data_IF_726309863878
#
_entry.id   IF_726309863878
#
_cell.length_a   1.000
_cell.length_b   1.000
_cell.length_c   1.000
_cell.angle_alpha   90.00
_cell.angle_beta   90.00
_cell.angle_gamma   90.00
#
_symmetry.space_group_name_H-M   'P 1'
#
loop_
_entity.id
_entity.type
_entity.pdbx_description
1 polymer ?
#
# COMPACT_ATOMS: atom_id res chain seq x y z
N UNK A 1 0.10 5.59 29.19
CA UNK A 1 -0.80 5.54 27.47
C UNK A 1 -0.07 6.56 26.23
N UNK A 2 1.23 6.47 26.22
CA UNK A 2 2.07 7.60 25.61
C UNK A 2 2.70 7.04 24.38
N UNK A 3 1.94 5.68 23.70
CA UNK A 3 2.32 5.68 22.58
C UNK A 3 1.68 4.87 21.53
N UNK A 4 0.01 5.06 21.71
CA UNK A 4 -0.52 4.33 20.96
C UNK A 4 -1.16 5.40 19.79
N UNK A 5 -1.12 5.35 18.53
CA UNK A 5 -1.77 5.66 17.01
C UNK A 5 -2.58 4.77 16.54
N UNK A 6 -3.42 5.60 15.41
CA UNK A 6 -4.89 4.47 14.76
C UNK A 6 -3.39 3.82 14.18
N UNK A 7 -4.21 2.57 13.99
CA UNK A 7 -3.30 1.80 13.00
C UNK A 7 -4.30 1.35 11.62
N UNK A 8 -3.38 1.66 10.57
CA UNK A 8 -4.58 1.11 9.07
C UNK A 8 -3.64 0.19 8.66
N UNK A 9 -4.22 -1.25 7.93
CA UNK A 9 -3.55 -1.93 7.26
C UNK A 9 -4.15 -1.47 5.55
N UNK A 10 -3.07 -1.58 4.92
CA UNK A 10 -3.08 -1.24 3.22
C UNK A 10 -2.84 -2.11 2.73
N UNK A 11 -3.84 -2.78 2.09
CA UNK A 11 -3.49 -3.89 0.48
C UNK A 11 -2.64 -3.15 -0.62
N UNK A 12 -1.93 -3.31 -1.08
CA UNK A 12 -1.03 -3.51 -2.14
C UNK A 12 -0.79 -4.52 -3.01
N UNK A 13 0.02 -3.55 -4.07
CA UNK A 13 0.12 -4.53 -5.36
C UNK A 13 1.85 -4.05 -5.65
N UNK A 14 3.04 -4.24 -5.75
CA UNK A 14 4.24 -3.94 -6.29
C UNK A 14 4.25 -3.77 -7.41
N UNK A 15 4.61 -2.26 -8.02
CA UNK A 15 4.92 -1.92 -9.01
C UNK A 15 6.14 -1.38 -9.30
N UNK A 16 6.68 -1.42 -10.59
CA UNK A 16 8.09 -0.61 -11.07
C UNK A 16 7.84 0.26 -12.39
N UNK A 17 8.79 1.09 -12.52
CA UNK A 17 8.96 1.88 -14.04
C UNK A 17 9.46 1.36 -14.77
N UNK A 18 8.35 1.18 -15.90
CA UNK A 18 9.60 1.04 -16.80
C UNK A 18 10.58 1.69 -17.50
N UNK A 19 11.14 1.42 -18.99
CA UNK A 19 12.14 1.80 -19.12
C UNK A 19 12.00 3.42 -19.45
N UNK A 20 10.59 3.94 -19.52
CA UNK A 20 9.96 4.90 -20.21
C UNK A 20 9.57 5.71 -18.75
N UNK A 21 9.79 5.12 -17.69
CA UNK A 21 9.26 5.65 -16.73
C UNK A 21 8.06 5.45 -15.91
N UNK A 22 7.16 4.83 -16.90
CA UNK A 22 5.45 4.49 -16.61
C UNK A 22 5.59 3.70 -15.77
N UNK A 23 4.92 3.76 -14.39
CA UNK A 23 4.29 2.56 -13.67
C UNK A 23 3.89 1.53 -14.27
N UNK A 24 4.52 0.46 -13.78
CA UNK A 24 3.59 -0.80 -14.46
C UNK A 24 3.98 -2.39 -13.01
N UNK A 25 3.00 -3.01 -13.33
CA UNK A 25 2.79 -4.31 -12.51
C UNK A 25 4.05 -5.11 -12.32
N UNK A 26 4.36 -5.45 -11.43
CA UNK A 26 5.84 -6.06 -11.25
C UNK A 26 5.12 -7.74 -11.32
N UNK A 27 5.37 -8.03 -12.84
CA UNK A 27 5.12 -9.49 -13.05
C UNK A 27 3.27 -10.12 -13.04
N UNK A 28 3.01 -10.65 -11.70
CA UNK A 28 2.01 -11.25 -11.03
C UNK A 28 1.32 -10.18 -10.37
N UNK A 29 -0.33 -9.79 -10.79
CA UNK A 29 -0.74 -8.80 -9.33
C UNK A 29 -0.90 -9.81 -8.41
N UNK A 30 -0.12 -9.52 -7.22
CA UNK A 30 -0.59 -10.47 -6.11
C UNK A 30 -1.13 -9.01 -5.04
N UNK A 31 -1.84 -9.35 -4.24
CA UNK A 31 -2.62 -8.80 -3.02
C UNK A 31 -1.08 -8.83 -1.99
N UNK A 32 -0.84 -7.80 -1.42
CA UNK A 32 -0.09 -7.69 0.04
C UNK A 32 -0.34 -7.62 0.72
N UNK A 33 -0.04 -6.56 2.27
CA UNK A 33 -0.53 -5.72 3.15
C UNK A 33 0.41 -5.90 4.11
N UNK A 34 0.61 -3.98 4.45
CA UNK A 34 1.60 -3.50 5.22
C UNK A 34 0.61 -2.78 6.00
N UNK A 35 1.21 -2.31 7.39
CA UNK A 35 0.06 -1.09 7.68
C UNK A 35 1.17 -0.14 8.16
N UNK A 36 0.84 1.28 8.20
CA UNK A 36 1.29 2.55 8.99
C UNK A 36 2.04 2.52 10.65
N UNK A 37 3.12 2.66 10.75
CA UNK A 37 3.79 2.62 11.87
C UNK A 37 3.78 4.18 12.46
N UNK A 38 4.51 4.19 13.99
CA UNK A 38 4.73 5.94 14.80
C UNK A 38 5.42 6.46 13.42
N UNK A 39 6.26 6.22 12.84
CA UNK A 39 7.59 6.71 12.51
C UNK A 39 6.96 6.95 10.49
N UNK A 40 6.04 5.99 10.42
CA UNK A 40 5.47 6.36 9.28
C UNK A 40 5.23 8.16 8.42
N UNK A 41 6.02 8.41 7.44
CA UNK A 41 5.63 9.50 6.85
C UNK A 41 4.97 10.03 5.94
N UNK A 42 4.50 10.92 5.86
CA UNK A 42 3.61 11.40 4.70
C UNK A 42 2.23 11.19 5.37
N UNK A 43 0.91 11.29 4.58
CA UNK A 43 -0.65 10.51 4.68
C UNK A 43 -1.24 9.67 3.49
N UNK A 44 -1.82 9.10 4.11
CA UNK A 44 -2.60 8.17 3.10
C UNK A 44 -3.60 9.42 2.49
N UNK A 45 -4.06 9.63 1.14
CA UNK A 45 -4.95 10.36 0.82
C UNK A 45 -5.71 9.69 -0.14
N UNK A 46 -5.80 8.73 -1.39
CA UNK A 46 -6.74 7.75 -1.78
C UNK A 46 -6.16 6.84 -2.57
N UNK A 47 -7.06 5.97 -2.47
CA UNK A 47 -6.54 4.50 -3.54
C UNK A 47 -5.84 5.36 -4.53
N UNK A 48 -4.68 3.94 -5.31
CA UNK A 48 -4.05 4.29 -6.13
C UNK A 48 -2.46 5.16 -5.31
N UNK A 49 -2.76 5.77 -4.99
CA UNK A 49 -1.68 6.46 -4.36
C UNK A 49 -0.43 5.55 -3.81
N UNK A 50 1.06 5.65 -3.74
CA UNK A 50 2.26 5.07 -3.84
C UNK A 50 2.42 5.09 -2.46
N UNK A 51 3.60 4.14 -1.67
CA UNK A 51 3.99 4.06 -1.02
C UNK A 51 4.83 3.15 -1.46
N UNK A 52 6.44 3.80 -0.25
CA UNK A 52 7.78 3.04 -0.04
C UNK A 52 7.49 2.21 0.91
N UNK A 53 8.36 0.62 0.76
CA UNK A 53 8.42 -0.34 1.74
C UNK A 53 9.91 0.22 2.63
N UNK A 54 10.13 -0.39 3.90
CA UNK A 54 11.35 -0.08 4.35
C UNK A 54 12.59 -0.38 3.38
N UNK A 55 12.31 -1.79 2.50
CA UNK A 55 12.93 -2.08 1.21
C UNK A 55 13.00 -1.18 0.05
N UNK A 56 12.87 -0.30 0.14
CA UNK A 56 12.14 0.79 -1.22
C UNK A 56 11.40 0.12 -2.37
N UNK A 57 10.85 -0.83 -2.10
CA UNK A 57 9.83 -1.60 -3.06
C UNK A 57 8.84 -0.63 -2.69
N UNK A 58 8.25 0.46 -4.35
CA UNK A 58 6.96 1.21 -4.25
C UNK A 58 5.69 -0.10 -4.65
N UNK A 59 4.89 0.77 -3.80
CA UNK A 59 3.71 -0.59 -3.47
C UNK A 59 2.34 0.87 -4.11
N UNK A 60 1.55 0.38 -4.85
CA UNK A 60 -0.06 0.98 -4.85
C UNK A 60 -0.72 0.51 -3.97
N UNK A 61 -1.46 1.62 -3.43
CA UNK A 61 -2.63 1.30 -2.36
C UNK A 61 -4.14 1.03 -2.92
N UNK A 62 -4.64 -0.30 -2.99
CA UNK A 62 -5.74 -0.77 -3.44
C UNK A 62 -6.79 -0.95 -2.82
N UNK A 63 -6.44 -1.04 -1.25
CA UNK A 63 -7.37 -0.84 -0.12
C UNK A 63 -6.88 -0.60 0.99
N UNK A 64 -7.78 -0.44 2.23
CA UNK A 64 -7.17 0.10 3.47
C UNK A 64 -8.56 -0.30 4.63
N UNK A 65 -7.91 -0.93 5.66
CA UNK A 65 -8.86 -1.24 6.97
C UNK A 65 -8.21 -0.46 8.24
N UNK A 66 -9.27 -0.55 8.96
CA UNK A 66 -8.98 -0.42 10.44
C UNK A 66 -8.22 -1.40 11.02
N UNK A 67 -6.82 -1.68 11.68
CA UNK A 67 -6.65 -2.26 12.61
C UNK A 67 -6.36 -2.11 14.06
N UNK A 68 -6.52 -3.05 14.99
CA UNK A 68 -6.30 -2.78 16.40
C UNK A 68 -5.32 -2.48 16.96
N UNK A 69 -4.84 -2.06 17.69
CA UNK A 69 -3.04 -1.93 18.23
C UNK A 69 -2.69 -2.74 18.65
N UNK A 70 -2.99 -3.99 19.47
CA UNK A 70 -2.76 -4.90 19.61
C UNK A 70 -2.15 -5.99 18.38
N UNK A 71 -3.20 -5.90 17.13
CA UNK A 71 -2.85 -6.66 15.97
C UNK A 71 -1.52 -6.29 15.28
N UNK A 72 -1.15 -5.28 15.29
CA UNK A 72 0.14 -4.37 14.35
C UNK A 72 0.80 -5.32 14.28
N UNK A 73 1.83 -6.25 15.45
CA UNK A 73 2.73 -6.74 15.02
C UNK A 73 2.49 -8.23 13.91
N UNK A 74 1.35 -8.14 13.47
CA UNK A 74 0.89 -9.50 12.56
C UNK A 74 0.90 -8.86 11.24
N UNK A 75 1.66 -7.40 10.74
CA UNK A 75 2.47 -6.68 9.51
C UNK A 75 3.22 -6.09 9.94
N UNK A 76 3.93 -5.98 8.77
CA UNK A 76 5.05 -4.96 8.24
C UNK A 76 4.91 -3.47 8.46
N UNK A 77 5.66 -2.72 8.56
CA UNK A 77 5.34 -1.11 8.89
C UNK A 77 5.53 -1.00 7.31
N UNK A 78 4.82 0.18 6.76
CA UNK A 78 5.23 0.67 5.69
C UNK A 78 6.45 2.06 5.96
N UNK A 79 7.07 2.54 5.03
CA UNK A 79 8.15 3.90 5.47
C UNK A 79 7.37 4.98 5.07
N UNK A 80 6.63 5.62 4.18
CA UNK A 80 6.49 6.36 4.09
C UNK A 80 5.19 6.50 2.59
N UNK A 81 4.44 7.64 2.62
CA UNK A 81 3.46 7.72 1.52
C UNK A 81 3.90 8.43 0.80
N UNK A 82 3.87 7.95 -0.53
CA UNK A 82 4.32 9.24 -1.57
C UNK A 82 3.14 10.37 -2.12
N UNK A 83 3.60 11.22 -3.11
CA UNK A 83 2.52 12.23 -3.48
C UNK A 83 2.36 11.53 -5.07
N UNK A 84 2.49 10.60 -5.71
CA UNK A 84 2.77 9.90 -6.87
C UNK A 84 1.11 8.71 -6.39
N UNK A 85 0.73 8.31 -7.89
CA UNK A 85 -0.43 8.04 -7.79
C UNK A 85 -0.30 6.50 -9.65
N UNK A 86 -0.81 5.88 -9.51
CA UNK A 86 -0.26 4.76 -10.32
C UNK A 86 -1.92 5.28 -11.16
N UNK A 87 -1.81 5.36 -12.74
CA UNK A 87 -3.21 5.38 -13.76
C UNK A 87 -4.02 4.70 -13.36
N UNK A 88 -5.47 5.48 -13.70
CA UNK A 88 -6.78 4.84 -12.94
C UNK A 88 -7.31 3.07 -13.41
N UNK A 89 -6.73 3.27 -15.15
CA UNK A 89 -6.98 1.83 -15.81
C UNK A 89 -5.91 0.50 -14.82
N UNK A 90 -4.88 1.05 -14.31
CA UNK A 90 -3.86 0.27 -13.56
C UNK A 90 -4.80 -0.17 -11.89
N UNK A 91 -5.56 1.18 -11.46
CA UNK A 91 -6.07 1.09 -10.22
C UNK A 91 -7.58 0.13 -10.21
N UNK A 92 -8.11 0.33 -11.50
CA UNK A 92 -9.42 -1.05 -11.98
C UNK A 92 -9.39 -2.19 -11.57
N UNK A 93 -7.45 -2.31 -12.64
CA UNK A 93 -7.43 -3.96 -12.46
C UNK A 93 -7.15 -4.17 -11.30
N UNK A 94 -6.18 -3.91 -10.55
CA UNK A 94 -5.66 -3.75 -9.40
C UNK A 94 -6.69 -4.13 -8.41
N UNK A 95 -8.03 -3.00 -8.15
CA UNK A 95 -8.92 -3.09 -7.48
C UNK A 95 -9.57 -4.57 -7.76
N UNK A 96 -9.83 -4.51 -8.97
CA UNK A 96 -10.94 -5.89 -9.38
C UNK A 96 -9.59 -7.30 -9.01
N UNK A 97 -8.62 -7.01 -8.85
CA UNK A 97 -7.84 -8.41 -8.24
C UNK A 97 -7.94 -8.20 -7.19
N UNK A 98 -8.09 -7.72 -5.86
CA UNK A 98 -8.40 -7.34 -4.75
C UNK A 98 -9.64 -7.74 -4.31
N UNK A 99 -10.91 -7.95 -4.79
CA UNK A 99 -12.05 -8.13 -4.88
C UNK A 99 -12.33 -9.65 -5.09
N UNK A 100 -11.47 -9.95 -6.05
CA UNK A 100 -11.33 -11.78 -6.37
C UNK A 100 -10.71 -12.18 -5.20
N UNK A 101 -9.74 -11.49 -4.68
CA UNK A 101 -9.00 -12.55 -3.72
C UNK A 101 -9.26 -12.06 -2.09
N UNK A 102 -10.73 -11.35 -2.01
CA UNK A 102 -11.09 -10.64 -0.63
C UNK A 102 -12.39 -11.76 -0.43
N UNK A 103 -13.01 -12.87 -1.65
CA UNK A 103 -13.69 -13.44 -1.38
C UNK A 103 -13.54 -14.89 -1.15
#
# INVERSE_FOLDING_TARGET
>A
MKDKYPVTCFYGVPIKLDNSGHYIFNTEIKIHVWRNGKHTKGKFLKLGQLFLTENNLLVAIVGATKLSFKNRHNFVPLERFTKEFISDEMLEIAIKKFKEEAV
#
